data_IF_328588104205
#
_entry.id   IF_328588104205
#
_cell.length_a   1.000
_cell.length_b   1.000
_cell.length_c   1.000
_cell.angle_alpha   90.00
_cell.angle_beta   90.00
_cell.angle_gamma   90.00
#
_symmetry.space_group_name_H-M   'P 1'
#
loop_
_entity.id
_entity.type
_entity.pdbx_description
1 polymer ?
#
# COMPACT_ATOMS: atom_id res chain seq x y z
N UNK A 1 5.97 4.03 -23.47
CA UNK A 1 4.78 3.79 -22.58
C UNK A 1 3.33 3.87 -23.86
N UNK A 2 2.63 2.68 -23.68
CA UNK A 2 1.84 2.86 -24.32
C UNK A 2 0.17 3.35 -24.09
N UNK A 3 -0.25 4.56 -24.00
CA UNK A 3 -1.10 4.98 -23.94
C UNK A 3 -1.96 4.17 -23.93
N UNK A 4 -2.63 3.97 -22.21
CA UNK A 4 -3.94 3.25 -22.96
C UNK A 4 -4.95 3.45 -23.10
N UNK A 5 -5.47 3.81 -24.26
CA UNK A 5 -6.76 4.47 -24.83
C UNK A 5 -7.88 3.99 -24.34
N UNK A 6 -8.47 4.93 -23.54
CA UNK A 6 -9.64 3.68 -22.96
C UNK A 6 -10.91 4.14 -24.16
N UNK A 7 -11.45 3.20 -25.04
CA UNK A 7 -12.81 3.90 -25.48
C UNK A 7 -13.65 4.03 -24.61
N UNK A 8 -14.62 5.08 -24.88
CA UNK A 8 -15.67 5.31 -24.82
C UNK A 8 -16.57 4.64 -25.02
N UNK A 9 -17.01 3.61 -25.01
CA UNK A 9 -18.07 2.46 -25.51
C UNK A 9 -18.71 1.98 -24.62
N UNK A 10 -20.23 2.75 -24.32
CA UNK A 10 -21.41 1.84 -23.45
C UNK A 10 -21.08 1.70 -22.00
N UNK A 11 -20.76 2.27 -20.93
CA UNK A 11 -20.17 1.89 -19.58
C UNK A 11 -20.94 1.21 -19.09
N UNK A 12 -20.72 -0.05 -19.20
CA UNK A 12 -21.62 -1.38 -18.73
C UNK A 12 -21.85 -1.30 -16.98
N UNK A 13 -22.80 -1.03 -16.81
CA UNK A 13 -22.41 -0.62 -15.34
C UNK A 13 -22.14 -1.50 -14.55
N UNK A 14 -21.40 -0.71 -13.20
CA UNK A 14 -20.39 -2.09 -12.71
C UNK A 14 -21.43 -2.76 -11.87
N UNK A 15 -21.25 -3.88 -11.74
CA UNK A 15 -21.95 -4.61 -10.96
C UNK A 15 -21.16 -5.37 -9.53
N UNK A 16 -21.66 -5.25 -8.82
CA UNK A 16 -21.04 -5.34 -7.01
C UNK A 16 -21.07 -6.64 -6.32
N UNK A 17 -21.17 -7.88 -7.47
CA UNK A 17 -21.71 -9.47 -6.89
C UNK A 17 -20.29 -9.99 -6.59
N UNK A 18 -20.16 -10.67 -5.51
CA UNK A 18 -19.63 -11.76 -4.83
C UNK A 18 -18.77 -12.67 -5.90
N UNK A 19 -17.72 -13.10 -5.44
CA UNK A 19 -16.79 -14.03 -6.35
C UNK A 19 -17.45 -14.85 -6.39
N UNK A 20 -18.51 -15.74 -5.54
CA UNK A 20 -18.86 -17.04 -5.57
C UNK A 20 -20.15 -16.92 -6.41
N UNK A 21 -20.43 -16.03 -6.83
CA UNK A 21 -21.72 -15.44 -8.18
C UNK A 21 -21.48 -15.46 -9.53
N UNK A 22 -20.06 -15.72 -9.49
CA UNK A 22 -19.28 -15.78 -11.37
C UNK A 22 -18.82 -17.20 -11.74
N UNK A 23 -19.45 -17.34 -13.08
CA UNK A 23 -19.08 -18.96 -13.29
C UNK A 23 -17.74 -18.42 -13.95
N UNK A 24 -16.69 -17.86 -13.93
CA UNK A 24 -15.38 -18.09 -14.06
C UNK A 24 -14.84 -18.51 -12.64
N UNK A 25 -15.65 -18.11 -11.60
CA UNK A 25 -15.13 -18.46 -10.42
C UNK A 25 -15.10 -20.12 -9.51
N UNK A 26 -16.37 -20.44 -10.40
CA UNK A 26 -16.48 -21.91 -10.24
C UNK A 26 -15.82 -22.62 -11.35
N UNK A 27 -15.50 -22.20 -12.56
CA UNK A 27 -14.43 -22.93 -13.38
C UNK A 27 -12.78 -22.93 -12.63
N UNK A 28 -12.53 -21.80 -12.02
CA UNK A 28 -11.32 -21.43 -11.04
C UNK A 28 -11.34 -22.30 -9.94
N UNK A 29 -12.27 -23.11 -9.29
CA UNK A 29 -12.27 -23.80 -8.22
C UNK A 29 -12.10 -24.89 -8.87
N UNK A 30 -12.26 -25.43 -10.10
CA UNK A 30 -12.23 -26.85 -10.66
C UNK A 30 -11.07 -27.13 -11.58
N UNK A 31 -10.26 -25.97 -11.20
CA UNK A 31 -8.93 -26.21 -12.33
C UNK A 31 -8.30 -27.34 -11.50
N UNK A 32 -7.46 -27.86 -12.17
CA UNK A 32 -6.02 -28.96 -11.66
C UNK A 32 -5.41 -27.98 -10.91
N UNK A 33 -5.06 -28.46 -10.01
CA UNK A 33 -3.44 -27.57 -9.12
C UNK A 33 -2.02 -27.97 -9.95
N UNK A 34 -1.62 -26.83 -9.98
CA UNK A 34 -0.20 -26.99 -10.78
C UNK A 34 0.73 -27.65 -9.08
N UNK A 35 1.60 -28.51 -9.50
CA UNK A 35 2.65 -29.26 -8.78
C UNK A 35 3.59 -28.03 -8.53
N UNK A 36 3.98 -27.29 -7.68
CA UNK A 36 4.91 -26.34 -7.76
C UNK A 36 6.53 -27.31 -7.72
N UNK A 37 6.41 -28.01 -7.15
CA UNK A 37 7.72 -29.09 -6.46
C UNK A 37 7.86 -29.14 -7.85
N UNK A 38 7.40 -30.13 -8.66
CA UNK A 38 7.74 -30.29 -10.16
C UNK A 38 7.91 -29.52 -11.15
N UNK A 39 6.92 -28.20 -10.91
CA UNK A 39 7.06 -27.46 -11.91
C UNK A 39 8.52 -26.44 -11.73
N UNK A 40 8.95 -26.19 -10.55
CA UNK A 40 10.07 -25.49 -10.09
C UNK A 40 11.74 -26.19 -10.20
N UNK A 41 11.20 -27.57 -10.30
CA UNK A 41 12.57 -28.66 -10.48
C UNK A 41 12.69 -28.79 -11.30
N UNK A 42 13.66 -29.16 -12.34
CA UNK A 42 14.50 -30.25 -13.38
C UNK A 42 14.60 -28.68 -14.12
N UNK A 43 14.84 -29.26 -15.74
CA UNK A 43 15.19 -28.49 -16.60
C UNK A 43 14.44 -27.11 -16.92
N UNK A 44 13.21 -27.20 -16.31
CA UNK A 44 11.69 -26.34 -16.88
C UNK A 44 12.32 -25.28 -15.39
N UNK A 45 12.61 -25.27 -14.66
CA UNK A 45 12.01 -24.40 -13.64
C UNK A 45 12.51 -23.00 -13.97
N UNK A 46 13.98 -22.76 -14.67
CA UNK A 46 14.22 -21.53 -14.65
C UNK A 46 13.77 -20.80 -15.90
N UNK A 47 12.79 -21.57 -16.63
CA UNK A 47 12.49 -20.92 -17.92
C UNK A 47 10.83 -20.67 -17.41
N UNK A 48 10.55 -21.75 -16.41
CA UNK A 48 9.36 -21.02 -15.84
C UNK A 48 9.42 -19.61 -15.22
N UNK A 49 10.29 -19.47 -14.32
CA UNK A 49 10.79 -18.28 -13.97
C UNK A 49 10.58 -16.63 -14.88
N UNK A 50 11.03 -17.17 -15.64
CA UNK A 50 11.64 -16.21 -17.00
C UNK A 50 10.14 -15.95 -17.27
N UNK A 51 9.02 -16.98 -17.63
CA UNK A 51 8.15 -16.84 -18.56
C UNK A 51 6.59 -16.41 -17.54
N UNK A 52 6.62 -16.30 -16.13
CA UNK A 52 5.78 -15.83 -15.50
C UNK A 52 6.26 -14.45 -14.56
N UNK A 53 6.83 -13.71 -15.27
CA UNK A 53 7.37 -12.26 -15.16
C UNK A 53 7.21 -11.33 -15.79
N UNK A 54 6.49 -10.33 -15.20
CA UNK A 54 5.71 -8.65 -15.50
C UNK A 54 6.43 -8.20 -15.34
N UNK A 55 7.13 -7.04 -15.95
CA UNK A 55 7.86 -5.89 -16.15
C UNK A 55 6.92 -4.74 -15.03
N UNK A 56 7.60 -4.27 -14.44
CA UNK A 56 7.08 -3.08 -13.37
C UNK A 56 7.41 -1.71 -13.75
N UNK A 57 7.22 -1.26 -12.93
CA UNK A 57 8.05 0.33 -13.19
C UNK A 57 9.38 0.64 -12.63
N UNK A 58 10.36 1.60 -12.73
CA UNK A 58 11.47 1.50 -12.02
C UNK A 58 12.17 0.59 -11.98
N UNK A 59 11.82 -0.52 -13.13
CA UNK A 59 13.48 -1.58 -13.62
C UNK A 59 12.75 -2.86 -12.45
N UNK A 60 11.93 -2.75 -11.65
CA UNK A 60 10.92 -4.04 -11.05
C UNK A 60 10.45 -4.64 -12.11
N UNK A 61 10.23 -6.28 -11.44
CA UNK A 61 9.83 -7.22 -12.48
C UNK A 61 9.06 -7.55 -10.89
N UNK A 62 7.49 -7.95 -11.16
CA UNK A 62 6.94 -8.73 -10.77
C UNK A 62 6.81 -10.06 -11.37
N UNK A 63 7.57 -11.53 -10.46
CA UNK A 63 7.75 -12.52 -10.84
C UNK A 63 6.95 -12.97 -10.07
N UNK A 64 6.16 -14.28 -10.79
CA UNK A 64 5.10 -15.03 -10.12
C UNK A 64 5.42 -16.60 -10.17
N UNK A 65 6.31 -16.86 -10.85
CA UNK A 65 6.88 -18.77 -11.49
C UNK A 65 6.29 -19.42 -10.06
N UNK A 66 6.45 -18.94 -8.76
CA UNK A 66 6.04 -19.73 -7.46
C UNK A 66 4.88 -19.44 -7.39
N UNK A 67 4.19 -19.31 -7.66
CA UNK A 67 2.74 -19.09 -7.58
C UNK A 67 1.79 -20.61 -8.19
N UNK A 68 0.74 -21.46 -7.74
CA UNK A 68 0.04 -22.58 -8.50
C UNK A 68 -0.60 -22.07 -9.42
N UNK A 69 0.17 -21.52 -10.64
CA UNK A 69 -0.63 -21.00 -11.62
C UNK A 69 0.04 -22.00 -13.22
N UNK A 70 -0.72 -22.25 -13.99
CA UNK A 70 -0.07 -22.26 -15.75
C UNK A 70 -0.68 -21.24 -16.30
N UNK A 71 -0.73 -21.67 -17.85
CA UNK A 71 -1.82 -21.37 -18.66
C UNK A 71 -3.07 -21.38 -18.85
N UNK A 72 -3.58 -22.69 -18.00
CA UNK A 72 -4.81 -22.91 -17.82
C UNK A 72 -5.81 -22.18 -16.83
N UNK A 73 -4.46 -22.32 -15.49
CA UNK A 73 -5.07 -21.51 -14.62
C UNK A 73 -5.04 -19.64 -15.19
N UNK A 74 -4.10 -19.29 -15.73
CA UNK A 74 -4.41 -18.21 -15.91
C UNK A 74 -5.57 -17.33 -17.07
N UNK A 75 -5.51 -18.38 -18.14
CA UNK A 75 -6.70 -17.78 -19.40
C UNK A 75 -7.80 -18.23 -18.25
N UNK A 76 -8.25 -18.65 -16.71
CA UNK A 76 -9.14 -18.74 -15.86
C UNK A 76 -9.54 -17.68 -15.21
N UNK A 77 -8.27 -16.79 -14.61
CA UNK A 77 -8.08 -15.66 -14.08
C UNK A 77 -8.51 -14.80 -15.08
N UNK A 78 -8.09 -14.35 -16.63
CA UNK A 78 -8.04 -13.49 -17.19
C UNK A 78 -9.91 -12.91 -17.57
N UNK A 79 -10.37 -14.73 -17.54
CA UNK A 79 -12.04 -14.57 -17.37
C UNK A 79 -12.85 -14.15 -16.49
N UNK A 80 -12.28 -14.34 -15.21
CA UNK A 80 -13.08 -13.91 -14.09
C UNK A 80 -12.46 -12.81 -13.71
N UNK A 81 -11.33 -12.03 -14.27
CA UNK A 81 -11.00 -10.29 -14.07
C UNK A 81 -11.81 -9.79 -14.98
N UNK A 82 -12.55 -10.06 -16.35
CA UNK A 82 -13.35 -9.84 -17.32
C UNK A 82 -14.70 -9.86 -16.33
N UNK A 83 -15.13 -10.49 -16.26
CA UNK A 83 -16.52 -11.14 -15.84
C UNK A 83 -16.85 -10.39 -14.58
N UNK A 84 -16.19 -10.12 -13.73
CA UNK A 84 -15.34 -9.68 -12.59
C UNK A 84 -15.98 -8.01 -12.48
N UNK A 85 -15.52 -7.37 -14.36
CA UNK A 85 -15.45 -6.04 -14.41
C UNK A 85 -14.03 -5.93 -13.30
N UNK A 86 -13.11 -6.06 -13.44
CA UNK A 86 -11.70 -6.10 -12.12
C UNK A 86 -11.20 -4.25 -12.90
N UNK A 87 -11.20 -4.26 -14.26
CA UNK A 87 -10.29 -3.05 -14.88
C UNK A 87 -11.22 -1.75 -14.68
N UNK A 88 -12.70 -1.98 -14.66
CA UNK A 88 -13.76 -0.95 -14.23
C UNK A 88 -13.77 -0.83 -13.18
N UNK A 89 -14.26 -1.62 -12.00
CA UNK A 89 -13.39 -1.44 -10.85
C UNK A 89 -12.40 -0.78 -10.59
N UNK A 90 -11.24 -1.05 -10.94
CA UNK A 90 -10.06 -0.10 -10.54
C UNK A 90 -10.20 1.23 -11.38
N UNK A 91 -10.86 1.65 -12.50
CA UNK A 91 -10.98 2.84 -12.73
C UNK A 91 -11.67 3.64 -11.51
N UNK A 92 -13.10 3.15 -11.10
CA UNK A 92 -13.88 3.62 -10.41
C UNK A 92 -13.03 3.77 -9.28
N UNK A 93 -12.54 3.08 -8.67
CA UNK A 93 -11.31 3.63 -7.29
C UNK A 93 -10.64 4.66 -7.66
N UNK A 94 -9.98 4.82 -9.03
CA UNK A 94 -9.11 5.90 -9.49
C UNK A 94 -9.79 7.46 -9.97
N UNK A 95 -11.11 7.35 -10.45
CA UNK A 95 -11.86 8.30 -10.26
C UNK A 95 -12.58 8.54 -8.69
N UNK A 96 -12.27 8.16 -7.95
CA UNK A 96 -13.08 8.16 -6.60
C UNK A 96 -14.28 8.47 -6.56
N UNK A 97 -15.09 7.13 -7.21
CA UNK A 97 -16.24 6.64 -7.20
C UNK A 97 -16.25 5.89 -5.44
N UNK A 98 -17.52 6.08 -5.02
CA UNK A 98 -17.34 4.94 -3.76
C UNK A 98 -17.85 3.54 -4.26
N UNK A 99 -16.59 2.69 -3.84
CA UNK A 99 -16.22 1.84 -4.01
C UNK A 99 -16.45 0.39 -2.52
N UNK A 100 -16.30 1.36 -1.81
CA UNK A 100 -16.20 0.61 -0.36
C UNK A 100 -17.85 0.97 0.37
N UNK A 101 -18.71 -0.06 -0.36
CA UNK A 101 -20.35 -0.18 -0.70
C UNK A 101 -20.72 -0.05 0.54
N UNK A 102 -20.30 -1.27 1.72
CA UNK A 102 -20.57 -1.21 2.82
C UNK A 102 -20.01 0.11 4.30
N UNK A 103 -19.02 0.83 4.01
CA UNK A 103 -18.89 2.28 4.66
C UNK A 103 -19.42 3.38 3.80
N UNK A 104 -19.97 3.14 2.89
CA UNK A 104 -20.01 3.77 1.65
C UNK A 104 -18.92 4.93 1.57
N UNK A 105 -17.79 4.66 1.75
CA UNK A 105 -16.23 5.20 1.55
C UNK A 105 -15.73 5.97 0.31
N UNK A 106 -15.34 6.72 -0.13
CA UNK A 106 -13.89 6.38 -1.27
C UNK A 106 -12.86 5.85 -1.08
N UNK A 107 -11.60 5.71 -1.88
CA UNK A 107 -10.47 4.48 -1.25
C UNK A 107 -9.69 5.55 -2.40
N UNK A 108 -9.01 6.77 -1.74
CA UNK A 108 -8.21 7.68 -2.42
C UNK A 108 -6.84 7.57 -2.27
N UNK A 109 -6.15 6.43 -1.77
CA UNK A 109 -4.82 6.40 -1.72
C UNK A 109 -3.87 6.81 -2.88
N UNK A 110 -4.05 6.74 -4.21
CA UNK A 110 -3.69 7.01 -5.13
C UNK A 110 -3.27 8.70 -5.41
N UNK A 111 -3.85 9.96 -4.28
CA UNK A 111 -3.56 10.96 -4.48
C UNK A 111 -2.46 11.39 -2.99
N UNK A 112 -2.55 10.48 -2.28
CA UNK A 112 -1.08 10.73 -1.30
C UNK A 112 0.25 10.38 -2.10
N UNK A 113 -0.04 9.64 -3.08
CA UNK A 113 1.33 8.97 -3.62
C UNK A 113 1.40 9.03 -4.96
N UNK A 114 2.51 10.46 -5.27
CA UNK A 114 2.63 10.61 -6.44
C UNK A 114 1.58 11.37 -7.16
N UNK A 115 0.52 11.84 -7.06
CA UNK A 115 -0.41 12.39 -7.10
C UNK A 115 -0.98 11.96 -8.64
N UNK A 116 -1.46 10.86 -8.31
CA UNK A 116 -1.56 10.03 -9.54
C UNK A 116 -3.44 10.37 -9.53
N UNK A 117 -4.28 9.80 -10.80
CA UNK A 117 -5.45 9.90 -11.14
C UNK A 117 -5.19 11.39 -11.56
N UNK A 118 -6.97 11.92 -11.44
CA UNK A 118 -7.47 13.32 -11.67
C UNK A 118 -7.91 13.66 -10.25
N UNK A 119 -8.76 15.00 -10.29
CA UNK A 119 -8.89 15.76 -9.14
C UNK A 119 -10.30 15.01 -8.75
N UNK A 120 -10.74 14.44 -7.36
CA UNK A 120 -11.96 14.09 -7.06
C UNK A 120 -12.46 15.14 -5.98
N UNK A 121 -13.80 15.62 -6.45
CA UNK A 121 -14.59 16.29 -5.30
C UNK A 121 -15.62 15.55 -4.74
N UNK A 122 -15.44 15.45 -3.46
CA UNK A 122 -16.73 14.68 -2.39
C UNK A 122 -17.09 15.81 -1.68
N UNK A 123 -18.27 16.12 -1.32
CA UNK A 123 -18.39 16.67 -0.33
C UNK A 123 -18.34 18.56 -0.08
N UNK A 124 -18.07 18.80 -2.03
CA UNK A 124 -17.53 19.69 -1.88
C UNK A 124 -16.34 20.37 -1.70
N UNK A 125 -15.81 19.25 -1.28
CA UNK A 125 -14.42 19.29 -1.07
C UNK A 125 -13.26 18.68 -2.02
N UNK A 126 -12.32 19.31 -3.04
CA UNK A 126 -11.12 18.73 -3.77
C UNK A 126 -10.22 17.91 -2.63
N UNK A 127 -10.46 16.55 -2.80
CA UNK A 127 -9.55 15.73 -2.09
C UNK A 127 -8.12 16.15 -2.40
N UNK A 128 -7.47 16.41 -3.59
CA UNK A 128 -6.28 16.18 -3.78
C UNK A 128 -5.92 17.39 -2.94
N UNK A 129 -6.47 18.33 -3.05
CA UNK A 129 -5.66 19.96 -2.46
C UNK A 129 -5.66 19.59 -1.06
N UNK A 130 -6.91 19.37 -0.71
CA UNK A 130 -6.99 18.76 0.41
C UNK A 130 -5.62 17.69 1.24
N UNK A 131 -5.24 17.17 0.52
CA UNK A 131 -3.88 15.96 1.27
C UNK A 131 -2.85 17.04 0.64
N UNK A 132 -2.63 17.43 0.01
CA UNK A 132 -1.34 18.15 -0.29
C UNK A 132 -1.11 19.15 0.71
N UNK A 133 -2.67 19.96 0.94
CA UNK A 133 -2.16 21.02 2.18
C UNK A 133 -2.31 20.30 3.48
N UNK A 134 -2.48 19.15 3.40
CA UNK A 134 -2.22 17.93 4.51
C UNK A 134 -0.53 17.55 4.85
N UNK A 135 -0.64 17.05 4.13
CA UNK A 135 1.28 17.45 3.51
C UNK A 135 2.36 17.59 3.72
N UNK A 136 1.55 19.04 3.46
CA UNK A 136 2.75 20.37 3.22
C UNK A 136 2.06 20.68 5.29
N UNK A 137 1.65 20.59 5.33
CA UNK A 137 1.19 20.56 7.09
C UNK A 137 1.66 19.79 8.25
N UNK A 138 1.69 18.62 7.86
CA UNK A 138 3.13 17.75 8.36
C UNK A 138 4.12 18.11 8.08
N UNK A 139 4.92 18.23 7.01
CA UNK A 139 6.14 18.67 6.97
C UNK A 139 6.60 19.68 7.44
N UNK A 140 5.64 20.81 7.44
CA UNK A 140 5.66 22.22 8.53
C UNK A 140 6.42 21.81 9.78
N UNK A 141 5.17 21.44 10.33
CA UNK A 141 4.98 20.62 11.51
C UNK A 141 6.40 19.86 12.46
N UNK A 142 6.87 18.71 11.21
CA UNK A 142 7.88 18.44 11.07
C UNK A 142 9.60 19.12 11.56
N UNK A 143 9.17 20.25 10.30
CA UNK A 143 10.33 21.09 10.32
C UNK A 143 10.87 21.84 11.22
N UNK A 144 9.19 22.52 12.40
CA UNK A 144 9.26 23.28 13.30
C UNK A 144 10.01 22.36 14.76
N UNK A 145 9.81 21.12 14.80
CA UNK A 145 10.21 20.25 16.48
C UNK A 145 11.57 20.12 15.36
N UNK A 146 12.12 20.04 14.35
CA UNK A 146 13.43 19.81 13.81
C UNK A 146 14.44 20.72 14.64
N UNK A 147 13.96 21.88 14.32
CA UNK A 147 14.86 23.23 14.01
C UNK A 147 14.39 23.97 15.68
N UNK A 148 13.48 22.68 16.37
CA UNK A 148 13.57 23.64 17.76
C UNK A 148 12.43 24.67 17.68
N UNK A 149 12.09 24.95 17.31
CA UNK A 149 10.91 26.20 16.97
C UNK A 149 9.78 25.56 17.99
N UNK A 150 9.29 24.10 18.04
CA UNK A 150 8.33 23.79 18.96
C UNK A 150 9.24 23.04 20.15
N UNK A 151 8.87 23.57 21.47
CA UNK A 151 10.01 23.13 22.44
C UNK A 151 9.14 22.32 23.66
N UNK A 152 9.77 21.79 24.47
CA UNK A 152 9.02 21.00 25.71
C UNK A 152 8.79 22.26 26.76
N UNK A 153 7.68 22.13 28.07
CA UNK A 153 7.45 23.35 28.66
C UNK A 153 9.14 23.69 29.45
N UNK A 154 10.17 23.24 29.49
CA UNK A 154 11.05 23.87 30.17
C UNK A 154 12.01 24.81 28.51
N UNK A 155 11.62 24.67 27.77
CA UNK A 155 12.07 25.19 26.03
C UNK A 155 13.47 24.44 25.32
N UNK A 156 13.19 22.95 25.60
CA UNK A 156 14.25 22.46 24.97
C UNK A 156 13.84 21.34 24.18
N UNK A 157 14.66 21.49 23.18
CA UNK A 157 14.35 20.12 22.03
C UNK A 157 13.84 18.93 22.28
N UNK A 158 12.72 19.16 21.47
CA UNK A 158 12.24 16.93 21.16
C UNK A 158 13.67 16.34 20.62
N UNK A 159 14.16 15.48 21.51
CA UNK A 159 15.40 14.37 20.89
C UNK A 159 14.73 12.86 20.47
N UNK A 160 13.60 12.87 21.15
CA UNK A 160 12.92 11.27 21.35
C UNK A 160 11.35 11.67 21.08
N UNK A 161 11.20 10.47 19.68
CA UNK A 161 9.83 10.25 19.78
C UNK A 161 9.23 9.00 20.13
N UNK A 162 7.98 8.70 20.70
CA UNK A 162 7.13 7.68 20.92
C UNK A 162 6.44 7.65 20.06
N UNK A 163 6.49 6.31 18.83
CA UNK A 163 5.25 5.86 18.12
C UNK A 163 4.39 4.83 18.74
N UNK A 164 3.25 5.17 18.96
CA UNK A 164 1.99 4.30 19.63
C UNK A 164 1.49 3.70 18.77
N UNK A 165 1.62 2.44 18.69
CA UNK A 165 0.59 1.92 17.66
C UNK A 165 0.46 0.02 17.73
N UNK A 166 -0.33 -0.49 16.77
CA UNK A 166 -0.30 -1.86 17.00
C UNK A 166 -0.65 -2.09 15.41
N UNK A 167 -0.42 -3.29 14.96
CA UNK A 167 -0.04 -3.74 13.26
C UNK A 167 0.53 -2.25 12.64
N UNK A 168 -0.65 -1.99 11.64
CA UNK A 168 -0.29 -1.11 10.42
C UNK A 168 0.42 0.28 11.41
N UNK A 169 -0.08 0.73 12.35
CA UNK A 169 -0.11 1.85 13.06
C UNK A 169 1.07 1.90 13.60
N UNK A 170 2.00 0.49 13.71
CA UNK A 170 3.57 0.00 13.76
C UNK A 170 4.29 0.17 12.77
N UNK A 171 4.05 -1.13 12.53
CA UNK A 171 4.91 -2.07 11.31
C UNK A 171 5.47 -1.06 9.96
N UNK A 172 4.37 0.19 9.41
CA UNK A 172 4.97 1.14 8.56
C UNK A 172 6.43 1.96 8.81
N UNK A 173 5.66 2.80 9.97
CA UNK A 173 6.63 3.90 10.28
C UNK A 173 7.95 3.08 11.48
N UNK A 174 7.79 2.29 11.71
CA UNK A 174 8.88 1.41 12.16
C UNK A 174 9.52 0.90 11.06
N UNK A 175 9.08 0.26 10.30
CA UNK A 175 10.00 -0.41 8.94
C UNK A 175 10.66 0.60 8.29
N UNK A 176 10.30 2.16 7.93
CA UNK A 176 10.68 2.99 7.58
C UNK A 176 11.89 3.90 8.34
N UNK A 177 11.66 3.89 9.73
CA UNK A 177 12.87 4.52 10.68
C UNK A 177 13.52 3.38 10.39
N UNK A 178 14.19 2.51 10.98
CA UNK A 178 14.62 1.35 10.63
C UNK A 178 15.70 1.10 9.61
N UNK A 179 14.69 1.24 8.77
CA UNK A 179 15.81 1.04 7.00
C UNK A 179 16.59 2.43 7.25
N UNK A 180 15.95 3.39 7.59
CA UNK A 180 16.95 4.80 7.45
C UNK A 180 18.14 4.87 8.61
N UNK A 181 17.63 4.54 9.44
CA UNK A 181 18.17 4.69 10.84
C UNK A 181 19.69 5.10 10.77
N UNK A 182 19.96 3.60 10.29
CA UNK A 182 21.68 3.77 10.30
C UNK A 182 22.33 4.74 9.41
N UNK A 183 21.83 4.67 8.28
CA UNK A 183 22.11 5.77 6.98
C UNK A 183 22.33 7.05 7.80
N UNK A 184 21.00 7.75 8.46
CA UNK A 184 20.84 8.87 8.81
C UNK A 184 21.93 9.29 9.78
N UNK A 185 22.67 8.06 11.20
CA UNK A 185 23.69 7.99 11.91
C UNK A 185 24.77 8.15 11.50
N UNK A 186 25.25 7.21 10.46
CA UNK A 186 26.26 7.33 9.26
C UNK A 186 26.69 8.81 9.13
N UNK A 187 25.55 9.57 8.26
CA UNK A 187 25.82 10.71 7.74
C UNK A 187 25.40 12.12 8.21
N UNK A 188 25.29 11.94 9.87
CA UNK A 188 25.45 12.82 10.92
C UNK A 188 23.85 13.63 10.79
N UNK A 189 22.78 12.96 10.02
CA UNK A 189 21.43 13.58 9.49
C UNK A 189 20.45 12.68 10.15
N UNK A 190 20.73 12.08 11.32
CA UNK A 190 19.41 11.49 12.14
C UNK A 190 18.81 12.88 13.61
N UNK A 191 18.07 13.39 13.25
CA UNK A 191 17.10 14.44 14.05
C UNK A 191 16.65 13.99 15.44
N UNK A 192 16.04 12.75 15.53
CA UNK A 192 15.00 12.48 16.23
C UNK A 192 15.85 10.43 16.56
N UNK A 193 15.45 10.37 17.80
CA UNK A 193 15.39 8.63 18.40
C UNK A 193 14.33 8.67 18.17
N UNK A 194 13.81 7.04 17.93
CA UNK A 194 12.20 6.38 17.95
C UNK A 194 12.66 5.47 18.67
N UNK A 195 11.12 5.64 19.44
CA UNK A 195 11.12 4.28 20.79
C UNK A 195 9.52 3.95 19.84
N UNK A 196 8.96 2.79 20.02
CA UNK A 196 7.90 1.94 19.63
C UNK A 196 7.25 1.13 21.19
N UNK A 197 5.71 1.47 21.08
CA UNK A 197 4.60 0.66 21.83
C UNK A 197 4.57 0.16 20.68
N UNK A 198 4.19 -0.90 20.54
CA UNK A 198 3.20 -2.07 19.49
C UNK A 198 2.69 -3.01 20.69
N UNK A 199 2.54 -2.70 21.80
CA UNK A 199 1.06 -3.82 22.43
C UNK A 199 0.76 -3.06 23.31
N UNK A 200 -0.77 -3.61 23.92
CA UNK A 200 -1.54 -3.29 24.72
C UNK A 200 -1.39 -3.95 26.25
N UNK A 201 0.12 -4.29 26.08
CA UNK A 201 0.56 -4.62 27.20
C UNK A 201 1.52 -3.81 28.46
N UNK A 202 0.89 -3.36 29.72
CA UNK A 202 1.64 -2.38 30.21
C UNK A 202 2.66 -2.62 30.62
N UNK A 203 3.29 -3.64 30.53
CA UNK A 203 4.66 -3.74 30.83
C UNK A 203 5.66 -3.40 29.87
N UNK A 204 5.12 -3.79 28.44
CA UNK A 204 5.72 -3.30 26.78
C UNK A 204 5.83 -1.84 27.11
N UNK A 205 4.81 -0.98 27.33
CA UNK A 205 4.48 0.55 27.58
C UNK A 205 5.77 0.88 28.75
N UNK A 206 6.18 0.57 30.13
CA UNK A 206 6.60 0.59 30.76
C UNK A 206 8.24 0.50 30.57
N UNK A 207 8.34 -0.68 30.50
CA UNK A 207 9.81 -1.09 29.31
C UNK A 207 10.40 0.04 28.54
N UNK A 208 9.85 0.49 27.42
CA UNK A 208 9.84 1.34 26.50
C UNK A 208 10.04 2.99 27.29
N UNK A 209 9.18 3.33 27.88
CA UNK A 209 9.21 4.53 29.09
C UNK A 209 10.56 4.56 29.92
N UNK A 210 10.53 3.75 30.51
CA UNK A 210 11.63 3.59 31.98
C UNK A 210 13.31 3.81 31.45
N UNK A 211 13.08 3.92 29.46
CA UNK A 211 14.53 3.76 28.79
C UNK A 211 14.96 5.32 28.61
N UNK A 212 13.78 6.19 28.79
CA UNK A 212 13.35 7.34 28.11
C UNK A 212 14.11 8.91 29.58
N UNK A 213 14.37 9.93 29.16
CA UNK A 213 13.69 10.93 29.78
C UNK A 213 12.87 11.71 29.48
N UNK A 214 12.03 11.73 30.24
CA UNK A 214 10.29 12.56 29.78
C UNK A 214 10.08 13.77 30.27
N UNK A 215 11.39 14.47 30.73
CA UNK A 215 11.45 15.93 31.31
C UNK A 215 11.33 16.50 30.05
#
# INVERSE_FOLDING_TARGET
MKEIIWNEEESDMITWNNLDKLASYQELLNVERVNLAEAMTGENGAERVKKYSVPMAAGLAFNYGAKSVDDNVLAVLAKLAKEAQLTEKYAALYNGEVINTGEKRLVLHQLTRGQLGEDVIADGVNKREFYLNEQKKITEFANKVHNGEITNAAGEKFTTVVQIGIGGSDLGPRAMYLALENWAKVNNTLKMKAQFISNVDPDDAAGVLSTMDLA
#
